data_IF_690998000180
#
_entry.id   IF_690998000180
#
_cell.length_a   1.000
_cell.length_b   1.000
_cell.length_c   1.000
_cell.angle_alpha   90.00
_cell.angle_beta   90.00
_cell.angle_gamma   90.00
#
_symmetry.space_group_name_H-M   'P 1'
#
loop_
_entity.id
_entity.type
_entity.pdbx_description
1 polymer ?
#
# COMPACT_ATOMS: atom_id res chain seq x y z
N UNK A 1 -32.25 -32.10 21.82
CA UNK A 1 -30.89 -32.62 22.63
C UNK A 1 -29.68 -31.76 21.76
N UNK A 2 -29.03 -31.18 22.81
CA UNK A 2 -28.38 -30.22 22.08
C UNK A 2 -27.27 -30.54 21.82
N UNK A 3 -26.69 -30.52 20.28
CA UNK A 3 -25.59 -30.67 19.62
C UNK A 3 -24.05 -29.88 20.65
N UNK A 4 -23.64 -30.51 21.79
CA UNK A 4 -22.90 -30.07 22.45
C UNK A 4 -21.67 -29.86 21.56
N UNK A 5 -20.62 -29.03 20.92
CA UNK A 5 -19.69 -29.19 20.36
C UNK A 5 -18.71 -29.43 21.13
N UNK A 6 -18.16 -30.74 20.29
CA UNK A 6 -16.54 -31.05 21.42
C UNK A 6 -15.69 -29.77 21.58
N UNK A 7 -15.33 -29.20 22.44
CA UNK A 7 -14.23 -28.43 22.53
C UNK A 7 -12.86 -28.80 22.11
N UNK A 8 -12.78 -29.90 22.01
CA UNK A 8 -11.24 -30.32 20.91
C UNK A 8 -10.80 -30.34 19.82
N UNK A 9 -12.31 -29.99 19.02
CA UNK A 9 -13.03 -30.27 17.46
C UNK A 9 -12.40 -28.58 17.52
N UNK A 10 -13.27 -27.75 18.41
CA UNK A 10 -13.25 -26.42 18.32
C UNK A 10 -11.63 -25.99 18.53
N UNK A 11 -10.95 -26.67 19.15
CA UNK A 11 -9.59 -26.00 19.77
C UNK A 11 -8.06 -26.28 18.36
N UNK A 12 -8.89 -27.68 17.73
CA UNK A 12 -8.42 -27.87 16.34
C UNK A 12 -8.65 -27.32 15.06
N UNK A 13 -9.60 -26.41 15.06
CA UNK A 13 -10.19 -25.28 14.07
C UNK A 13 -9.54 -24.10 14.46
N UNK A 14 -9.48 -23.75 15.18
CA UNK A 14 -8.45 -22.06 15.60
C UNK A 14 -7.20 -22.79 15.40
N UNK A 15 -6.66 -23.82 15.90
CA UNK A 15 -4.89 -23.82 15.46
C UNK A 15 -4.74 -24.49 13.21
N UNK A 16 -5.70 -24.44 12.97
CA UNK A 16 -5.54 -24.43 11.38
C UNK A 16 -5.55 -23.10 11.24
N UNK A 17 -6.49 -22.42 11.47
CA UNK A 17 -7.12 -21.20 10.78
C UNK A 17 -5.71 -19.98 11.35
N UNK A 18 -5.17 -20.10 12.57
CA UNK A 18 -4.19 -19.53 12.98
C UNK A 18 -2.69 -20.03 12.05
N UNK A 19 -2.77 -21.15 12.05
CA UNK A 19 -1.60 -21.43 10.80
C UNK A 19 -1.94 -21.04 9.36
N UNK A 20 -2.88 -21.13 8.84
CA UNK A 20 -3.38 -20.61 7.53
C UNK A 20 -3.10 -19.31 7.30
N UNK A 21 -3.75 -18.27 8.51
CA UNK A 21 -3.39 -17.13 8.34
C UNK A 21 -1.56 -16.55 8.64
N UNK A 22 -1.44 -17.37 9.46
CA UNK A 22 0.43 -17.37 9.26
C UNK A 22 1.12 -17.72 7.93
N UNK A 23 0.52 -18.72 7.18
CA UNK A 23 1.32 -18.82 5.58
C UNK A 23 0.53 -17.94 4.91
N UNK A 24 -0.57 -17.44 4.51
CA UNK A 24 -1.21 -16.20 4.16
C UNK A 24 -0.22 -14.90 4.32
N UNK A 25 0.20 -14.56 5.44
CA UNK A 25 0.91 -13.47 6.37
C UNK A 25 2.23 -13.43 5.09
N UNK A 26 3.13 -14.85 5.55
CA UNK A 26 4.26 -14.92 4.89
C UNK A 26 4.39 -14.92 3.34
N UNK A 27 3.46 -15.51 2.53
CA UNK A 27 3.15 -15.52 1.17
C UNK A 27 3.23 -13.41 0.89
N UNK A 28 1.82 -13.18 1.83
CA UNK A 28 1.68 -11.23 1.64
C UNK A 28 3.41 -10.57 1.17
N UNK A 29 4.01 -11.31 2.52
CA UNK A 29 5.75 -10.50 3.08
C UNK A 29 6.34 -10.91 1.87
N UNK A 30 6.07 -12.48 1.36
CA UNK A 30 6.72 -12.41 0.21
C UNK A 30 7.03 -11.68 -1.21
N UNK A 31 5.32 -11.73 -1.31
CA UNK A 31 4.96 -11.51 -2.59
C UNK A 31 5.28 -9.74 -2.47
N UNK A 32 5.43 -8.98 -1.42
CA UNK A 32 5.57 -7.58 -0.57
C UNK A 32 6.40 -6.84 -2.34
N UNK A 33 5.86 -6.08 -2.84
CA UNK A 33 6.34 -5.22 -3.92
C UNK A 33 6.85 -3.83 -2.77
N UNK A 34 8.29 -3.55 -3.23
CA UNK A 34 9.10 -2.17 -3.19
C UNK A 34 7.72 -1.00 -3.34
N UNK A 35 7.74 0.24 -3.04
CA UNK A 35 7.16 1.37 -3.41
C UNK A 35 7.38 1.60 -4.87
N UNK A 36 8.97 1.59 -5.00
CA UNK A 36 9.37 1.28 -6.54
C UNK A 36 8.72 1.29 -7.52
N UNK A 37 8.60 -0.70 -7.34
CA UNK A 37 7.55 -1.34 -8.20
C UNK A 37 6.54 -1.09 -8.47
N UNK A 38 5.52 -0.75 -7.53
CA UNK A 38 4.28 -0.15 -7.05
C UNK A 38 4.50 1.03 -8.06
N UNK A 39 5.50 2.19 -8.11
CA UNK A 39 5.40 3.54 -9.21
C UNK A 39 5.26 2.81 -10.64
N UNK A 40 6.14 2.19 -10.94
CA UNK A 40 6.41 1.47 -12.19
C UNK A 40 5.22 0.75 -12.78
N UNK A 41 4.36 0.19 -11.37
CA UNK A 41 3.32 -1.23 -12.17
C UNK A 41 1.84 -0.08 -12.31
N UNK A 42 1.79 0.94 -11.38
CA UNK A 42 0.91 1.94 -11.77
C UNK A 42 0.87 2.63 -12.83
N UNK A 43 2.62 3.03 -13.40
CA UNK A 43 2.22 3.98 -14.87
C UNK A 43 2.12 3.05 -15.85
N UNK A 44 2.76 1.71 -15.64
CA UNK A 44 2.57 1.12 -17.29
C UNK A 44 1.16 0.57 -17.16
N UNK A 45 0.31 0.04 -15.99
CA UNK A 45 -0.92 -0.62 -16.45
C UNK A 45 -2.21 -0.19 -16.05
N UNK A 46 -1.77 1.55 -15.48
CA UNK A 46 -2.78 2.68 -15.35
C UNK A 46 -2.67 3.97 -15.85
N UNK A 47 -1.73 4.55 -15.16
CA UNK A 47 -1.73 5.93 -15.75
C UNK A 47 -1.40 5.93 -17.08
N UNK A 48 -0.60 5.59 -17.63
CA UNK A 48 -0.44 5.83 -19.26
C UNK A 48 -1.26 5.55 -20.29
N UNK A 49 -2.78 4.58 -19.61
CA UNK A 49 -4.35 4.71 -20.41
C UNK A 49 -5.08 5.30 -20.46
N UNK A 50 -5.32 5.85 -18.81
CA UNK A 50 -6.27 6.25 -18.13
C UNK A 50 -6.22 7.75 -17.49
N UNK A 51 -5.11 8.34 -17.92
CA UNK A 51 -4.40 9.96 -17.65
C UNK A 51 -3.93 10.70 -18.46
N UNK A 52 -3.94 11.66 -18.87
CA UNK A 52 -3.23 12.04 -20.08
C UNK A 52 -1.78 12.96 -19.19
N UNK A 53 -2.25 13.84 -17.87
CA UNK A 53 -0.94 14.35 -17.02
C UNK A 53 -0.10 13.10 -16.49
N UNK A 54 -0.20 12.11 -16.98
CA UNK A 54 0.32 10.66 -16.07
C UNK A 54 1.24 10.89 -15.53
N UNK A 55 2.35 12.11 -16.37
CA UNK A 55 4.05 12.64 -16.58
C UNK A 55 4.29 12.84 -15.03
N UNK A 56 2.96 14.34 -14.84
CA UNK A 56 2.94 15.12 -13.88
C UNK A 56 2.89 14.56 -12.90
N UNK A 57 2.46 12.99 -12.93
CA UNK A 57 1.68 12.76 -11.10
C UNK A 57 3.40 12.00 -11.16
N UNK A 58 4.05 11.08 -12.23
CA UNK A 58 5.30 10.53 -11.98
C UNK A 58 6.43 11.62 -11.19
N UNK A 59 6.34 12.22 -11.85
CA UNK A 59 7.52 13.73 -11.43
C UNK A 59 7.29 14.14 -10.29
N UNK A 60 5.97 14.52 -10.11
CA UNK A 60 5.58 14.72 -8.51
C UNK A 60 6.12 13.37 -7.58
N UNK A 61 5.92 12.39 -7.72
CA UNK A 61 5.37 11.22 -6.73
C UNK A 61 7.14 11.21 -6.81
N UNK A 62 7.91 11.25 -7.42
CA UNK A 62 9.52 11.06 -7.73
C UNK A 62 10.26 12.61 -6.80
N UNK A 63 9.71 13.38 -7.20
CA UNK A 63 10.39 14.76 -6.38
C UNK A 63 10.01 14.51 -5.00
N UNK A 64 8.81 14.53 -4.72
CA UNK A 64 8.66 14.39 -3.09
C UNK A 64 8.46 12.95 -2.41
N UNK A 65 8.77 11.99 -3.43
CA UNK A 65 8.19 10.37 -1.86
C UNK A 65 9.84 9.67 -2.69
N UNK A 66 10.48 9.52 -3.22
CA UNK A 66 11.30 8.93 -3.75
C UNK A 66 12.48 8.63 -2.27
N UNK A 67 12.20 9.56 -1.45
CA UNK A 67 12.56 8.74 0.34
C UNK A 67 12.21 7.54 0.61
N UNK A 68 10.72 6.88 -0.29
CA UNK A 68 10.25 5.93 0.05
C UNK A 68 10.02 4.74 -0.92
N UNK A 69 11.02 4.97 -1.84
CA UNK A 69 11.32 4.07 -2.93
C UNK A 69 11.95 2.55 -2.64
N UNK A 70 12.56 2.63 -1.41
CA UNK A 70 13.38 1.35 -1.04
C UNK A 70 12.62 0.38 0.17
N UNK A 71 11.31 1.30 0.52
CA UNK A 71 10.24 0.64 1.24
C UNK A 71 9.43 -0.37 0.32
N UNK A 72 9.52 -1.53 1.56
CA UNK A 72 8.30 -2.22 1.12
C UNK A 72 6.91 -1.40 1.32
N UNK A 73 5.94 -2.03 0.63
CA UNK A 73 4.20 -0.97 0.65
C UNK A 73 3.99 -1.18 2.13
N UNK A 74 4.15 -2.74 2.71
CA UNK A 74 3.40 -2.86 4.21
C UNK A 74 4.18 -2.23 4.91
N UNK A 75 5.29 -1.70 4.59
CA UNK A 75 6.30 -0.53 5.83
C UNK A 75 6.35 0.76 5.68
N UNK A 76 5.10 1.14 4.75
CA UNK A 76 5.01 2.66 4.62
C UNK A 76 4.18 2.61 5.57
N UNK A 77 4.00 3.75 6.56
CA UNK A 77 3.07 4.06 7.35
C UNK A 77 2.51 5.49 7.17
N UNK A 78 1.30 5.86 7.52
CA UNK A 78 0.64 7.13 7.91
C UNK A 78 1.46 8.42 8.38
N UNK A 79 2.46 8.01 9.24
CA UNK A 79 3.38 9.05 9.26
C UNK A 79 4.60 9.34 8.28
N UNK A 80 5.22 8.31 7.51
CA UNK A 80 5.74 8.55 6.73
C UNK A 80 5.30 9.42 5.59
N UNK A 81 3.62 9.10 5.25
CA UNK A 81 3.15 10.21 4.39
C UNK A 81 2.81 11.68 5.22
N UNK A 82 2.44 11.94 6.16
CA UNK A 82 2.28 12.65 6.63
C UNK A 82 3.64 13.50 7.05
N UNK A 83 4.74 13.09 7.36
CA UNK A 83 6.65 13.69 7.31
C UNK A 83 5.87 14.35 6.13
N UNK A 84 6.62 13.72 4.58
CA UNK A 84 6.49 14.30 3.34
C UNK A 84 5.16 15.48 3.16
N UNK A 85 3.98 15.32 3.54
CA UNK A 85 3.29 16.54 3.50
C UNK A 85 3.45 17.86 4.14
N UNK A 86 4.09 17.22 5.22
CA UNK A 86 4.60 18.73 6.33
C UNK A 86 5.68 19.33 5.59
N UNK A 87 6.52 18.50 4.78
CA UNK A 87 8.05 19.13 4.48
C UNK A 87 7.95 19.99 3.20
N UNK A 88 6.88 19.53 2.49
CA UNK A 88 6.09 20.47 1.12
C UNK A 88 5.63 21.62 1.84
N UNK A 89 4.67 21.37 2.55
CA UNK A 89 3.64 22.52 3.68
C UNK A 89 4.64 23.20 3.81
N UNK A 90 5.86 23.21 4.54
CA UNK A 90 6.57 24.40 5.35
C UNK A 90 7.54 25.37 4.14
N UNK A 91 7.26 24.95 3.04
CA UNK A 91 7.84 25.76 1.67
C UNK A 91 6.30 26.85 0.95
N UNK A 92 5.70 26.48 1.89
CA UNK A 92 3.87 27.16 1.53
C UNK A 92 3.30 26.47 0.37
N UNK A 93 4.07 25.26 -0.31
CA UNK A 93 3.10 24.46 -1.30
C UNK A 93 2.39 23.43 -0.76
N UNK A 94 1.13 24.44 -0.27
CA UNK A 94 -0.24 23.19 0.29
C UNK A 94 -0.57 22.74 -1.17
N UNK A 95 -0.63 23.33 -1.92
CA UNK A 95 -1.40 22.68 -3.05
C UNK A 95 -0.82 21.95 -4.00
N UNK A 96 0.33 21.71 -3.55
CA UNK A 96 1.38 20.38 -4.06
C UNK A 96 1.33 19.23 -3.34
N UNK A 97 1.52 19.74 -1.84
CA UNK A 97 1.26 18.71 -0.97
C UNK A 97 -0.25 17.81 -1.42
N UNK A 98 -1.07 18.49 -1.28
CA UNK A 98 -2.40 18.02 -1.33
C UNK A 98 -2.60 17.10 -2.67
N UNK A 99 -2.13 17.41 -4.01
CA UNK A 99 -1.89 17.04 -4.98
C UNK A 99 -0.99 15.42 -4.73
N UNK A 100 -0.11 15.66 -4.11
CA UNK A 100 1.08 14.43 -4.10
C UNK A 100 0.11 13.28 -3.33
N UNK A 101 -0.35 13.52 -2.10
CA UNK A 101 -1.88 12.86 -1.35
C UNK A 101 -2.60 12.78 -1.86
N UNK A 102 -3.12 12.85 -3.10
CA UNK A 102 -4.14 12.67 -3.87
C UNK A 102 -3.62 11.30 -5.02
N UNK A 103 -2.59 11.74 -5.24
CA UNK A 103 -1.80 10.66 -6.43
C UNK A 103 -1.29 9.18 -5.46
N UNK A 104 -0.89 9.33 -4.24
CA UNK A 104 -0.83 8.44 -3.47
C UNK A 104 -1.72 7.46 -3.01
N UNK A 105 -3.03 8.31 -2.62
CA UNK A 105 -4.43 7.49 -2.59
C UNK A 105 -4.42 6.91 -3.85
N UNK A 106 -4.68 7.04 -4.94
CA UNK A 106 -5.06 6.36 -5.96
C UNK A 106 -3.94 5.28 -6.20
N UNK A 107 -2.66 5.09 -6.15
CA UNK A 107 -2.07 4.49 -6.19
C UNK A 107 -2.25 3.55 -4.98
N UNK A 108 -2.08 3.11 -3.96
CA UNK A 108 -2.55 2.27 -3.07
C UNK A 108 -3.66 2.02 -2.84
N UNK A 109 -4.75 2.35 -3.70
CA UNK A 109 -5.77 1.96 -3.77
C UNK A 109 -5.99 1.10 -5.26
N UNK A 110 -5.11 1.23 -6.10
CA UNK A 110 -4.70 0.44 -7.51
C UNK A 110 -4.09 -0.60 -6.92
N UNK A 111 -3.42 -0.57 -5.92
CA UNK A 111 -2.29 -2.04 -5.42
C UNK A 111 -3.33 -2.88 -4.79
N UNK A 112 -4.16 -2.51 -3.55
CA UNK A 112 -4.56 -3.44 -2.84
C UNK A 112 -5.94 -3.62 -3.70
N UNK A 113 -6.30 -3.23 -4.83
CA UNK A 113 -7.34 -4.25 -6.49
C UNK A 113 -6.40 -5.10 -6.97
N UNK A 114 -5.59 -4.98 -7.35
CA UNK A 114 -4.37 -5.68 -7.73
C UNK A 114 -3.45 -7.03 -7.05
N UNK A 115 -3.84 -6.98 -5.70
CA UNK A 115 -3.89 -8.05 -4.54
C UNK A 115 -5.00 -8.86 -4.75
#
# INVERSE_FOLDING_TARGET
MANGIDPRAVKRQQKIEENENRIKERERKANDITFKELCYKYIEEYAKIYTINWKEYTDRVHTYAQVLYGKKISQIRMSDIQQIFNDISKEGKYATANLLLATLRTMFNKAIKWD
#
